data_IF_828949835615
#
_entry.id   IF_828949835615
#
_cell.length_a   1.000
_cell.length_b   1.000
_cell.length_c   1.000
_cell.angle_alpha   90.00
_cell.angle_beta   90.00
_cell.angle_gamma   90.00
#
_symmetry.space_group_name_H-M   'P 1'
#
loop_
_entity.id
_entity.type
_entity.pdbx_description
1 polymer ?
#
# COMPACT_ATOMS: atom_id res chain seq x y z
N UNK A 1 8.72 3.04 -14.67
CA UNK A 1 8.66 4.78 -14.30
C UNK A 1 7.30 5.28 -15.44
N UNK A 2 6.71 6.49 -15.08
CA UNK A 2 5.62 6.80 -15.46
C UNK A 2 6.06 8.26 -16.01
N UNK A 3 4.69 8.25 -17.30
CA UNK A 3 5.10 9.76 -18.14
C UNK A 3 4.68 10.68 -17.65
N UNK A 4 3.41 10.25 -16.87
CA UNK A 4 3.20 11.70 -15.99
C UNK A 4 2.72 11.71 -14.54
N UNK A 5 2.82 12.54 -13.11
CA UNK A 5 3.06 12.17 -11.71
C UNK A 5 1.82 11.51 -11.68
N UNK A 6 0.48 12.56 -11.86
CA UNK A 6 -0.71 12.53 -12.31
C UNK A 6 -1.27 11.18 -12.38
N UNK A 7 -0.92 10.24 -13.20
CA UNK A 7 -1.40 9.11 -13.66
C UNK A 7 -0.83 7.70 -12.65
N UNK A 8 0.38 7.91 -11.68
CA UNK A 8 0.44 7.01 -10.72
C UNK A 8 -0.47 7.15 -9.20
N UNK A 9 -0.90 8.70 -9.43
CA UNK A 9 -1.51 9.19 -8.19
C UNK A 9 -3.33 9.20 -8.54
N UNK A 10 -3.51 8.90 -9.38
CA UNK A 10 -4.55 8.66 -9.62
C UNK A 10 -5.12 6.62 -9.71
N UNK A 11 -4.46 6.12 -9.81
CA UNK A 11 -4.18 4.43 -9.84
C UNK A 11 -4.15 4.30 -8.74
N UNK A 12 -3.24 4.72 -7.57
CA UNK A 12 -3.06 4.53 -6.34
C UNK A 12 -4.55 5.57 -5.15
N UNK A 13 -4.95 6.27 -5.92
CA UNK A 13 -6.63 6.71 -5.28
C UNK A 13 -7.26 5.77 -5.42
N UNK A 14 -7.31 5.27 -6.70
CA UNK A 14 -8.53 3.93 -7.24
C UNK A 14 -8.07 2.26 -6.57
N UNK A 15 -6.68 2.30 -6.18
CA UNK A 15 -6.81 0.89 -5.26
C UNK A 15 -7.20 1.09 -3.90
N UNK A 16 -7.79 2.68 -2.80
CA UNK A 16 -7.46 2.73 -1.49
C UNK A 16 -9.35 2.38 -1.91
N UNK A 17 -10.08 3.53 -3.02
CA UNK A 17 -11.19 2.90 -3.28
C UNK A 17 -11.97 1.51 -3.34
N UNK A 18 -11.18 0.73 -3.96
CA UNK A 18 -11.55 -0.69 -4.59
C UNK A 18 -11.35 -1.71 -3.05
N UNK A 19 -10.30 -1.56 -2.47
CA UNK A 19 -10.15 -1.76 -0.96
C UNK A 19 -11.14 -1.25 0.14
N UNK A 20 -11.50 -0.31 0.24
CA UNK A 20 -12.80 0.23 1.48
C UNK A 20 -13.56 -0.24 0.70
N UNK A 21 -14.49 0.27 -0.36
CA UNK A 21 -15.62 0.35 -1.04
C UNK A 21 -16.06 -1.30 -1.28
N UNK A 22 -15.24 -2.12 -2.08
CA UNK A 22 -15.57 -3.41 -2.39
C UNK A 22 -15.18 -4.37 -1.58
N UNK A 23 -13.85 -4.32 -1.28
CA UNK A 23 -13.32 -5.48 0.04
C UNK A 23 -13.32 -5.52 1.46
N UNK A 24 -13.59 -3.96 2.16
CA UNK A 24 -13.66 -3.82 3.48
C UNK A 24 -15.39 -3.89 3.93
N UNK A 25 -15.82 -3.44 2.53
CA UNK A 25 -17.37 -3.26 3.10
C UNK A 25 -17.97 -4.72 2.54
N UNK A 26 -17.69 -5.74 1.37
CA UNK A 26 -18.67 -6.94 1.33
C UNK A 26 -17.79 -7.73 2.49
N UNK A 27 -16.80 -7.53 3.33
CA UNK A 27 -16.48 -8.23 4.28
C UNK A 27 -17.30 -7.90 5.79
N UNK A 28 -17.64 -6.40 6.02
CA UNK A 28 -18.14 -5.70 6.82
C UNK A 28 -19.73 -6.58 6.59
N UNK A 29 -20.50 -6.25 5.47
CA UNK A 29 -21.70 -6.84 5.10
C UNK A 29 -21.58 -8.29 5.88
N UNK A 30 -20.81 -9.28 5.19
CA UNK A 30 -20.93 -10.20 5.30
C UNK A 30 -20.80 -11.03 6.83
N UNK A 31 -20.10 -10.15 7.60
CA UNK A 31 -20.05 -10.65 8.94
C UNK A 31 -21.49 -9.97 9.84
N UNK A 32 -21.97 -9.09 9.08
CA UNK A 32 -23.37 -8.50 9.55
C UNK A 32 -24.28 -9.55 9.37
N UNK A 33 -24.64 -9.84 8.29
CA UNK A 33 -25.57 -11.03 7.42
C UNK A 33 -25.81 -12.26 8.48
N UNK A 34 -24.11 -12.41 8.43
CA UNK A 34 -24.37 -14.30 9.52
C UNK A 34 -24.26 -13.83 10.76
N UNK A 35 -24.99 -12.70 11.23
CA UNK A 35 -24.69 -12.59 12.63
C UNK A 35 -23.64 -12.86 13.55
N UNK A 36 -22.21 -12.61 12.93
CA UNK A 36 -21.10 -13.31 13.93
C UNK A 36 -19.91 -11.92 14.32
N UNK A 37 -21.14 -11.29 14.73
CA UNK A 37 -20.73 -10.23 15.69
C UNK A 37 -20.96 -10.25 16.78
N UNK A 38 -19.77 -9.05 17.90
CA UNK A 38 -20.54 -8.72 19.23
C UNK A 38 -20.19 -7.62 19.59
N UNK A 39 -21.52 -6.90 20.02
CA UNK A 39 -21.56 -5.29 20.51
C UNK A 39 -21.75 -5.60 21.97
N UNK A 40 -20.41 -4.23 22.10
CA UNK A 40 -20.37 -4.40 23.98
C UNK A 40 -20.61 -2.84 23.56
N UNK A 41 -21.74 -2.35 24.95
CA UNK A 41 -21.59 -1.30 25.42
C UNK A 41 -20.95 -0.86 27.09
N UNK A 42 -20.73 0.23 27.03
CA UNK A 42 -19.61 0.12 28.81
C UNK A 42 -19.71 -1.38 29.37
N UNK A 43 -19.11 -2.35 28.95
CA UNK A 43 -18.97 -3.59 29.47
C UNK A 43 -20.16 -4.28 29.30
N UNK A 44 -21.36 -3.87 29.24
CA UNK A 44 -22.57 -4.95 28.94
C UNK A 44 -22.37 -5.45 27.50
N UNK A 45 -23.29 -6.62 27.05
CA UNK A 45 -23.13 -7.43 25.72
C UNK A 45 -24.30 -6.84 25.64
N UNK A 46 -24.42 -6.08 24.14
CA UNK A 46 -25.89 -5.71 23.65
C UNK A 46 -26.25 -7.01 22.76
N UNK A 47 -25.11 -7.35 22.16
CA UNK A 47 -25.28 -8.59 20.88
C UNK A 47 -24.25 -9.27 21.06
N UNK A 48 -24.57 -10.88 21.35
CA UNK A 48 -23.50 -11.48 20.99
C UNK A 48 -23.48 -12.48 20.21
N UNK A 49 -23.11 -12.59 18.90
CA UNK A 49 -23.17 -13.64 17.92
C UNK A 49 -21.82 -14.72 18.36
N UNK A 50 -21.20 -14.52 18.19
CA UNK A 50 -19.94 -15.24 18.59
C UNK A 50 -19.22 -14.94 20.11
N UNK A 51 -19.73 -16.21 21.01
CA UNK A 51 -19.52 -16.32 22.65
C UNK A 51 -17.56 -16.13 23.11
N UNK A 52 -17.46 -14.99 23.33
CA UNK A 52 -16.02 -14.89 24.13
C UNK A 52 -15.13 -14.77 23.17
N UNK A 53 -15.20 -14.55 21.82
CA UNK A 53 -14.85 -13.84 20.67
C UNK A 53 -14.26 -12.40 21.18
N UNK A 54 -13.34 -11.95 20.84
CA UNK A 54 -12.77 -10.49 21.13
C UNK A 54 -12.84 -10.07 19.33
N UNK A 55 -12.98 -8.18 19.32
CA UNK A 55 -13.08 -8.10 17.79
C UNK A 55 -12.26 -8.10 16.90
N UNK A 56 -11.98 -8.73 15.63
CA UNK A 56 -10.73 -8.89 15.18
C UNK A 56 -10.96 -9.99 13.84
N UNK A 57 -10.26 -11.07 13.21
CA UNK A 57 -10.15 -11.76 11.83
C UNK A 57 -11.00 -12.67 12.24
N UNK A 58 -11.59 -12.90 13.53
CA UNK A 58 -11.73 -14.61 13.71
C UNK A 58 -13.38 -13.95 13.31
N UNK A 59 -13.90 -13.40 13.34
CA UNK A 59 -15.68 -12.68 13.45
C UNK A 59 -16.18 -12.91 11.73
N UNK A 60 -14.56 -12.62 10.66
CA UNK A 60 -14.91 -13.11 9.20
C UNK A 60 -14.35 -14.60 9.08
N UNK A 61 -14.08 -15.49 10.13
CA UNK A 61 -13.67 -17.00 10.04
C UNK A 61 -14.84 -17.05 10.37
N UNK A 62 -15.56 -17.24 11.17
CA UNK A 62 -16.61 -17.80 11.93
C UNK A 62 -17.64 -17.42 10.95
N UNK A 63 -17.86 -16.14 10.03
CA UNK A 63 -18.90 -15.62 9.27
C UNK A 63 -18.66 -16.95 7.76
N UNK A 64 -17.59 -16.97 7.80
CA UNK A 64 -17.44 -17.78 6.08
C UNK A 64 -17.91 -19.59 7.24
N UNK A 65 -17.31 -19.54 7.81
CA UNK A 65 -17.66 -21.06 8.56
C UNK A 65 -18.93 -21.20 8.42
N UNK A 66 -20.28 -20.50 8.54
CA UNK A 66 -21.29 -20.30 9.09
C UNK A 66 -22.05 -20.85 7.43
N UNK A 67 -21.47 -20.00 6.45
CA UNK A 67 -21.93 -20.09 5.08
C UNK A 67 -21.44 -21.58 4.68
N UNK A 68 -20.16 -21.80 4.98
CA UNK A 68 -19.21 -23.03 4.41
C UNK A 68 -18.68 -23.79 5.01
N UNK A 69 -19.42 -24.67 6.07
CA UNK A 69 -18.67 -25.47 7.00
C UNK A 69 -17.48 -26.51 6.98
N UNK A 70 -16.17 -26.71 7.66
CA UNK A 70 -15.48 -27.41 7.08
C UNK A 70 -14.08 -26.84 6.47
N UNK A 71 -15.07 -26.06 5.66
CA UNK A 71 -14.09 -25.18 4.68
C UNK A 71 -13.86 -23.80 5.02
N UNK A 72 -14.43 -23.14 5.41
CA UNK A 72 -14.55 -21.89 5.49
C UNK A 72 -13.29 -21.39 6.39
N UNK A 73 -13.28 -22.06 7.56
CA UNK A 73 -12.05 -21.05 8.86
C UNK A 73 -10.59 -21.77 7.91
N UNK A 74 -10.32 -22.22 7.42
CA UNK A 74 -9.00 -22.60 6.90
C UNK A 74 -8.84 -21.77 6.09
N UNK A 75 -9.82 -21.68 4.88
CA UNK A 75 -9.38 -20.85 3.55
C UNK A 75 -9.28 -19.28 4.04
N UNK A 76 -9.93 -18.76 5.24
CA UNK A 76 -9.49 -17.35 5.28
C UNK A 76 -8.82 -17.45 6.12
N UNK A 77 -8.25 -18.23 7.03
CA UNK A 77 -6.58 -18.54 7.73
C UNK A 77 -6.04 -18.58 6.73
N UNK A 78 -5.61 -19.27 5.47
CA UNK A 78 -4.73 -18.80 4.68
C UNK A 78 -4.37 -17.81 3.87
N UNK A 79 -5.71 -16.86 3.20
CA UNK A 79 -5.97 -15.91 2.94
C UNK A 79 -5.34 -14.79 3.97
N UNK A 80 -5.66 -14.53 5.45
CA UNK A 80 -5.12 -13.76 6.05
C UNK A 80 -3.83 -13.89 6.28
N UNK A 81 -3.01 -15.22 6.23
CA UNK A 81 -1.33 -14.95 5.89
C UNK A 81 -0.72 -14.43 4.41
N UNK A 82 -1.55 -14.94 3.87
CA UNK A 82 -0.81 -14.13 2.69
C UNK A 82 -1.16 -12.52 2.30
N UNK A 83 -2.50 -12.34 2.93
CA UNK A 83 -2.39 -10.40 3.25
C UNK A 83 -1.67 -9.83 4.50
N UNK A 84 -1.21 -10.54 5.78
CA UNK A 84 -0.91 -10.26 6.35
C UNK A 84 0.76 -10.16 5.87
N UNK A 85 1.15 -11.55 5.64
CA UNK A 85 2.77 -11.60 4.52
C UNK A 85 3.05 -10.33 3.35
N UNK A 86 2.06 -10.01 2.79
CA UNK A 86 2.71 -9.07 1.90
C UNK A 86 2.28 -7.40 2.25
N UNK A 87 1.54 -7.24 2.89
CA UNK A 87 2.05 -5.95 4.17
C UNK A 87 3.14 -6.14 4.81
N UNK A 88 3.26 -7.14 5.64
CA UNK A 88 4.45 -6.86 6.41
C UNK A 88 5.64 -6.62 5.62
N UNK A 89 6.08 -7.18 4.21
CA UNK A 89 6.93 -6.97 3.13
C UNK A 89 6.43 -5.66 2.82
N UNK A 90 5.88 -4.97 2.21
CA UNK A 90 5.33 -3.61 2.33
C UNK A 90 5.85 -2.92 2.61
N UNK A 91 5.35 -2.75 4.32
CA UNK A 91 5.83 -1.32 5.50
C UNK A 91 7.58 -1.55 5.24
N UNK A 92 7.83 -3.05 5.28
CA UNK A 92 9.34 -3.21 5.06
C UNK A 92 10.28 -2.43 4.08
N UNK A 93 9.55 -2.74 3.38
CA UNK A 93 10.17 -2.28 1.81
C UNK A 93 10.05 -0.80 2.17
N UNK A 94 8.64 0.03 2.82
CA UNK A 94 8.74 1.49 2.66
C UNK A 94 9.60 2.42 3.70
N UNK A 95 9.62 1.31 4.86
CA UNK A 95 10.83 1.48 6.12
C UNK A 95 12.39 1.79 5.48
N UNK A 96 12.47 0.40 4.61
CA UNK A 96 13.85 0.87 4.09
C UNK A 96 14.39 1.42 3.72
N UNK A 97 13.47 2.02 2.44
CA UNK A 97 13.28 3.28 1.30
C UNK A 97 13.64 4.30 2.16
N UNK A 98 13.03 4.50 3.20
CA UNK A 98 12.40 6.20 4.20
C UNK A 98 14.00 6.08 4.88
N UNK A 99 14.99 5.07 4.93
CA UNK A 99 15.99 5.00 6.00
C UNK A 99 16.72 5.17 4.61
N UNK A 100 16.77 4.71 4.03
CA UNK A 100 17.42 4.99 2.43
C UNK A 100 17.92 6.72 2.08
N UNK A 101 16.59 7.03 2.01
CA UNK A 101 16.37 8.64 1.95
C UNK A 101 17.53 9.08 2.81
N UNK A 102 17.20 8.80 4.02
CA UNK A 102 17.94 10.01 5.44
C UNK A 102 19.20 9.69 5.19
N UNK A 103 19.58 8.25 4.79
CA UNK A 103 21.16 7.84 4.58
C UNK A 103 21.56 8.12 3.86
N UNK A 104 21.20 8.75 2.62
CA UNK A 104 21.77 9.97 1.57
C UNK A 104 22.44 11.13 2.43
N UNK A 105 22.05 11.46 3.34
CA UNK A 105 22.47 12.83 4.48
C UNK A 105 23.41 12.13 5.03
N UNK A 106 23.20 11.38 5.70
CA UNK A 106 23.81 10.66 7.11
C UNK A 106 25.11 10.34 6.90
N UNK A 107 25.10 9.47 5.69
CA UNK A 107 25.57 8.23 5.45
C UNK A 107 26.35 7.22 6.42
N UNK A 108 25.37 6.81 7.23
CA UNK A 108 25.50 5.86 8.32
C UNK A 108 25.25 4.31 7.24
N UNK A 109 26.53 3.59 7.27
CA UNK A 109 25.95 2.28 5.95
C UNK A 109 25.31 1.67 7.19
N UNK A 110 25.55 1.20 8.24
CA UNK A 110 24.86 0.18 9.17
C UNK A 110 23.20 0.76 9.65
N UNK A 111 23.06 1.77 8.93
CA UNK A 111 21.36 1.78 9.11
C UNK A 111 20.28 1.21 8.57
N UNK A 112 21.01 0.97 7.60
CA UNK A 112 19.57 -0.16 6.89
C UNK A 112 19.91 -1.69 7.56
N UNK A 113 20.89 -1.84 7.91
CA UNK A 113 21.18 -3.29 8.89
C UNK A 113 19.83 -3.46 9.56
N UNK A 114 20.57 -2.15 10.94
CA UNK A 114 19.51 -1.81 12.23
C UNK A 114 17.97 -2.00 11.95
N UNK A 115 17.71 -1.52 10.78
CA UNK A 115 16.03 -1.01 10.30
C UNK A 115 15.67 -2.67 10.45
N UNK A 116 16.73 -3.53 9.24
CA UNK A 116 16.00 -4.51 9.26
C UNK A 116 15.25 -5.59 10.40
N UNK A 117 16.73 -5.50 11.23
CA UNK A 117 16.86 -6.21 13.14
C UNK A 117 15.54 -5.96 14.05
N UNK A 118 15.57 -4.22 13.25
CA UNK A 118 13.93 -3.56 13.85
C UNK A 118 12.67 -4.30 13.85
N UNK A 119 12.47 -3.85 12.72
CA UNK A 119 11.31 -4.66 12.16
C UNK A 119 11.19 -5.91 12.10
N UNK A 120 12.43 -7.07 12.09
CA UNK A 120 12.16 -8.34 12.37
C UNK A 120 11.78 -8.67 14.07
N UNK A 121 12.59 -7.88 14.78
CA UNK A 121 12.21 -8.00 16.35
C UNK A 121 10.71 -7.38 16.59
N UNK A 122 10.14 -6.04 15.48
CA UNK A 122 8.77 -5.90 16.10
C UNK A 122 7.78 -6.61 15.39
N UNK A 123 7.96 -7.64 14.53
CA UNK A 123 7.40 -8.81 13.78
C UNK A 123 7.33 -9.67 15.15
N UNK A 124 8.22 -10.00 15.40
CA UNK A 124 8.60 -11.33 16.22
C UNK A 124 7.71 -10.89 17.57
N UNK A 125 7.86 -9.61 18.11
CA UNK A 125 7.41 -9.30 19.62
C UNK A 125 5.33 -8.89 19.54
N UNK A 126 5.23 -8.30 17.92
CA UNK A 126 3.98 -8.43 17.36
C UNK A 126 3.44 -9.67 18.09
N UNK A 127 3.69 -10.33 17.20
CA UNK A 127 3.54 -11.88 17.30
C UNK A 127 2.71 -12.43 19.11
N UNK A 128 3.36 -12.15 19.76
CA UNK A 128 3.30 -12.56 21.25
C UNK A 128 2.83 -11.49 22.18
N UNK A 129 2.68 -9.99 21.90
CA UNK A 129 2.17 -9.26 22.65
C UNK A 129 0.29 -9.01 22.25
N UNK A 130 -0.36 -8.93 23.35
CA UNK A 130 -1.57 -8.67 23.30
C UNK A 130 -2.45 -7.92 22.19
N UNK A 131 -3.16 -7.96 21.13
CA UNK A 131 -3.80 -7.29 19.62
C UNK A 131 -4.04 -5.90 20.10
N UNK A 132 -4.71 -6.03 21.64
CA UNK A 132 -4.85 -4.01 21.68
C UNK A 132 -3.67 -3.28 22.40
N UNK A 133 -2.96 -3.54 22.83
CA UNK A 133 -1.36 -2.97 22.86
C UNK A 133 -0.83 -2.63 21.19
N UNK A 134 -0.71 -3.94 20.62
CA UNK A 134 0.07 -3.56 19.20
C UNK A 134 -1.11 -2.39 18.38
N UNK A 135 -2.29 -2.60 18.69
CA UNK A 135 -3.60 -1.71 18.10
C UNK A 135 -3.44 -0.09 18.10
N UNK A 136 -3.09 -0.50 19.78
CA UNK A 136 -2.58 1.34 20.51
C UNK A 136 -1.35 1.69 19.84
N UNK A 137 -0.67 1.09 20.17
CA UNK A 137 0.83 1.33 19.10
C UNK A 137 0.55 1.92 17.86
N UNK A 138 0.16 1.10 17.10
CA UNK A 138 -0.25 1.52 15.46
C UNK A 138 -0.85 2.58 15.12
N UNK A 139 -2.06 2.42 16.09
CA UNK A 139 -2.82 4.46 16.21
C UNK A 139 -2.23 5.66 16.40
N UNK A 140 -1.49 5.07 17.35
CA UNK A 140 -0.77 6.18 17.64
C UNK A 140 0.40 6.56 16.24
N UNK A 141 1.23 5.69 15.71
CA UNK A 141 2.26 5.57 14.43
C UNK A 141 1.18 6.12 13.69
N UNK A 142 0.25 5.69 12.67
CA UNK A 142 0.00 5.73 11.80
C UNK A 142 -0.66 7.63 11.72
N UNK A 143 -1.49 7.60 13.27
CA UNK A 143 -2.05 9.07 13.18
C UNK A 143 -0.77 10.30 13.10
N UNK A 144 0.38 9.80 13.83
CA UNK A 144 1.66 11.15 13.53
C UNK A 144 1.85 11.25 12.27
N UNK A 145 1.54 10.07 11.15
CA UNK A 145 2.10 10.13 10.18
C UNK A 145 1.32 11.18 8.99
N UNK A 146 0.00 10.55 9.79
CA UNK A 146 -1.14 10.72 8.41
C UNK A 146 -1.24 12.55 8.92
N UNK A 147 -1.51 12.89 10.54
CA UNK A 147 -0.66 14.66 10.17
C UNK A 147 0.25 15.31 9.36
N UNK A 148 1.39 14.94 9.65
CA UNK A 148 2.37 15.02 9.29
C UNK A 148 2.19 15.10 7.27
N UNK A 149 1.94 14.18 7.05
CA UNK A 149 1.40 13.85 5.23
C UNK A 149 0.50 14.86 5.01
N UNK A 150 -0.76 15.05 5.54
CA UNK A 150 -1.96 16.23 5.45
C UNK A 150 -1.64 17.41 5.67
N UNK A 151 -1.18 18.11 6.56
CA UNK A 151 0.05 19.37 6.47
C UNK A 151 0.77 19.75 5.01
N UNK A 152 1.69 18.46 4.88
CA UNK A 152 2.39 18.62 3.71
C UNK A 152 1.86 18.59 1.96
N UNK A 153 0.46 17.79 2.07
CA UNK A 153 -0.49 17.84 1.17
C UNK A 153 -1.35 18.86 1.01
N UNK A 154 -1.56 19.58 2.42
CA UNK A 154 -2.62 20.89 2.16
C UNK A 154 -1.29 22.23 1.70
N UNK A 155 0.19 21.98 1.61
CA UNK A 155 0.81 22.97 1.45
C UNK A 155 1.35 22.91 -0.48
N UNK A 156 1.16 21.78 -0.90
CA UNK A 156 1.80 21.54 -2.12
C UNK A 156 0.10 20.83 -3.16
N UNK A 157 -0.82 21.40 -2.20
CA UNK A 157 -2.32 21.54 -3.24
C UNK A 157 -2.33 22.38 -4.25
N UNK A 158 -1.42 23.34 -4.82
CA UNK A 158 -1.17 24.33 -5.53
C UNK A 158 -0.72 23.54 -6.74
N UNK A 159 0.70 23.38 -7.05
CA UNK A 159 1.43 22.62 -8.11
C UNK A 159 0.45 21.06 -8.35
N UNK A 160 0.21 20.73 -7.34
CA UNK A 160 -0.75 19.09 -7.34
C UNK A 160 -1.92 19.40 -8.17
N UNK A 161 -2.58 20.25 -8.04
CA UNK A 161 -4.13 20.86 -8.81
C UNK A 161 -3.49 21.37 -10.33
N UNK A 162 -2.14 21.75 -10.29
CA UNK A 162 -1.74 22.41 -12.30
C UNK A 162 -0.97 21.16 -12.25
N UNK A 163 -0.95 20.09 -11.90
CA UNK A 163 -0.51 18.70 -12.90
C UNK A 163 -1.57 18.05 -13.13
N UNK A 164 -3.03 18.21 -11.95
CA UNK A 164 -3.95 17.82 -12.59
C UNK A 164 -4.94 18.40 -14.18
N UNK A 165 -4.58 19.71 -13.63
CA UNK A 165 -5.51 19.90 -14.56
C UNK A 165 -4.44 20.43 -16.11
N UNK A 166 -3.03 20.21 -15.89
CA UNK A 166 -2.27 20.18 -17.72
C UNK A 166 -2.65 18.73 -17.66
N UNK A 167 -2.58 17.45 -17.08
CA UNK A 167 -2.66 16.19 -17.65
C UNK A 167 -4.34 16.19 -17.94
N UNK A 168 -5.85 16.85 -17.26
CA UNK A 168 -6.96 16.56 -18.44
C UNK A 168 -6.64 17.32 -19.74
N UNK A 169 -6.44 18.63 -19.44
CA UNK A 169 -6.06 19.47 -20.71
C UNK A 169 -5.29 18.68 -22.10
N UNK A 170 -4.07 17.51 -21.76
CA UNK A 170 -3.95 16.67 -22.45
C UNK A 170 -4.70 15.54 -23.18
N UNK A 171 -5.10 14.98 -22.31
CA UNK A 171 -6.37 14.32 -22.79
C UNK A 171 -7.28 14.66 -23.13
N UNK A 172 -8.05 15.55 -23.03
CA UNK A 172 -9.06 16.52 -23.68
C UNK A 172 -9.41 16.75 -25.01
N UNK A 173 -7.34 16.97 -24.75
CA UNK A 173 -6.24 17.20 -27.04
C UNK A 173 -6.47 15.92 -27.30
N UNK A 174 -6.47 14.46 -27.01
CA UNK A 174 -6.45 13.57 -27.56
C UNK A 174 -4.87 13.04 -27.47
N UNK A 175 -3.78 13.73 -26.78
CA UNK A 175 -2.68 13.62 -26.56
C UNK A 175 -2.35 12.28 -25.56
N UNK A 176 -0.98 11.79 -25.75
CA UNK A 176 -0.70 11.10 -24.20
C UNK A 176 -0.34 12.10 -23.46
N UNK A 177 -0.44 11.80 -22.06
CA UNK A 177 -0.26 12.99 -21.19
C UNK A 177 1.32 12.74 -20.78
N UNK A 178 2.07 13.88 -20.90
CA UNK A 178 3.43 13.99 -20.49
C UNK A 178 3.84 15.28 -19.41
N UNK A 179 4.62 14.87 -18.51
CA UNK A 179 4.83 15.83 -17.56
C UNK A 179 5.84 16.97 -17.60
N UNK A 180 5.88 17.99 -18.10
CA UNK A 180 6.79 18.91 -18.30
C UNK A 180 6.98 20.39 -17.32
N UNK A 181 8.12 20.12 -15.96
CA UNK A 181 7.36 20.90 -15.16
C UNK A 181 7.61 22.17 -15.12
N UNK A 182 8.80 22.42 -16.28
CA UNK A 182 9.08 23.55 -16.76
C UNK A 182 8.30 24.63 -17.52
N UNK A 183 6.98 24.00 -18.53
CA UNK A 183 6.07 24.65 -18.65
C UNK A 183 4.83 25.03 -17.74
N UNK A 184 5.05 24.66 -16.70
CA UNK A 184 4.02 24.25 -15.34
C UNK A 184 4.48 25.50 -14.77
N UNK A 185 5.79 25.70 -14.50
CA UNK A 185 6.31 26.97 -13.67
C UNK A 185 6.62 26.04 -12.16
N UNK A 186 6.51 24.75 -12.28
CA UNK A 186 7.00 23.86 -10.69
C UNK A 186 8.43 23.60 -10.63
N UNK A 187 8.66 24.32 -9.19
CA UNK A 187 10.10 24.41 -8.75
C UNK A 187 10.58 22.96 -8.18
N UNK A 188 11.72 22.62 -8.53
CA UNK A 188 11.85 21.37 -7.61
C UNK A 188 11.68 20.02 -7.69
N UNK A 189 10.83 19.58 -8.90
CA UNK A 189 10.43 18.87 -10.01
C UNK A 189 11.86 18.41 -10.75
N UNK A 190 12.70 18.02 -10.29
CA UNK A 190 13.94 17.42 -11.14
C UNK A 190 14.09 16.26 -11.40
N UNK A 191 13.73 15.62 -11.52
CA UNK A 191 13.17 13.88 -11.75
C UNK A 191 13.07 14.54 -13.63
N UNK A 192 11.69 15.10 -13.75
CA UNK A 192 11.00 15.43 -14.69
C UNK A 192 11.19 16.28 -15.86
N UNK A 193 12.97 16.84 -15.38
CA UNK A 193 13.22 17.79 -16.35
C UNK A 193 13.84 17.34 -17.64
N UNK A 194 13.61 18.13 -18.85
CA UNK A 194 14.17 17.58 -20.19
C UNK A 194 13.19 16.50 -20.89
N UNK A 195 13.67 15.48 -21.59
CA UNK A 195 13.25 14.64 -22.01
C UNK A 195 13.13 13.57 -21.77
N UNK A 196 12.52 13.59 -19.85
CA UNK A 196 12.46 12.01 -19.45
C UNK A 196 11.12 10.98 -19.49
N UNK A 197 9.86 12.69 -19.54
CA UNK A 197 8.58 12.20 -19.76
C UNK A 197 8.29 11.04 -21.21
N UNK A 198 9.25 11.85 -21.86
CA UNK A 198 9.25 10.70 -23.41
C UNK A 198 10.12 9.38 -23.66
N UNK A 199 11.30 9.78 -22.47
CA UNK A 199 11.76 7.81 -22.46
C UNK A 199 10.91 7.69 -20.99
N UNK A 200 10.38 7.08 -20.63
CA UNK A 200 9.06 6.93 -19.71
C UNK A 200 7.89 6.48 -20.60
N UNK A 201 7.51 7.24 -21.73
CA UNK A 201 6.62 6.49 -22.94
C UNK A 201 7.09 6.04 -23.17
N UNK A 202 8.27 5.78 -23.91
CA UNK A 202 9.05 4.47 -24.51
C UNK A 202 8.77 3.07 -23.86
N UNK A 203 9.76 3.38 -22.67
CA UNK A 203 9.82 2.24 -21.78
C UNK A 203 8.19 1.71 -21.35
N UNK A 204 7.06 2.67 -21.18
CA UNK A 204 5.90 2.46 -21.16
C UNK A 204 5.14 1.37 -22.12
N UNK A 205 5.61 1.59 -23.55
CA UNK A 205 5.33 1.12 -24.87
C UNK A 205 5.89 -0.31 -24.68
N UNK A 206 7.34 -0.44 -24.67
CA UNK A 206 7.86 -1.24 -25.14
C UNK A 206 8.20 -2.48 -23.75
N UNK A 207 7.80 -2.12 -22.66
CA UNK A 207 7.91 -3.43 -21.84
C UNK A 207 6.51 -3.32 -20.98
N UNK A 208 5.61 -2.36 -21.25
CA UNK A 208 4.20 -2.79 -20.52
C UNK A 208 4.76 -2.32 -19.00
N UNK A 209 3.43 -1.87 -17.95
CA UNK A 209 3.17 -1.17 -17.05
C UNK A 209 3.82 -2.10 -15.62
N UNK A 210 4.33 -3.33 -16.22
CA UNK A 210 4.92 -4.67 -15.14
C UNK A 210 6.05 -4.66 -15.12
N UNK A 211 6.94 -3.91 -15.46
CA UNK A 211 8.79 -4.20 -15.72
C UNK A 211 8.95 -3.36 -15.16
N UNK A 212 8.99 -2.79 -13.91
CA UNK A 212 10.10 -1.95 -13.92
C UNK A 212 11.67 -2.53 -13.31
N UNK A 213 12.82 -1.79 -13.47
CA UNK A 213 14.00 -2.41 -13.50
C UNK A 213 14.50 -3.13 -12.51
N UNK A 214 14.15 -3.74 -11.42
CA UNK A 214 14.53 -5.18 -10.65
C UNK A 214 13.58 -6.25 -11.46
N UNK A 215 13.13 -6.58 -11.92
CA UNK A 215 13.15 -7.98 -12.75
C UNK A 215 14.43 -8.49 -13.95
N UNK A 216 14.78 -6.90 -14.70
CA UNK A 216 16.25 -7.39 -15.49
C UNK A 216 17.53 -8.55 -14.69
N UNK A 217 17.11 -8.39 -13.97
CA UNK A 217 18.19 -9.20 -13.37
C UNK A 217 17.87 -10.93 -13.75
N UNK A 218 16.32 -10.82 -12.86
CA UNK A 218 15.69 -12.41 -13.50
C UNK A 218 15.70 -12.79 -14.50
N UNK A 219 14.93 -11.81 -15.74
CA UNK A 219 14.90 -12.27 -16.92
C UNK A 219 16.10 -12.80 -17.48
N UNK A 220 17.32 -11.89 -17.50
CA UNK A 220 18.79 -11.98 -18.00
C UNK A 220 19.19 -13.91 -17.48
N UNK A 221 19.05 -14.15 -15.70
CA UNK A 221 19.30 -15.65 -15.49
C UNK A 221 18.58 -16.39 -16.22
N UNK A 222 17.05 -15.94 -16.46
CA UNK A 222 16.25 -17.25 -16.90
C UNK A 222 16.20 -17.21 -18.83
N UNK A 223 16.85 -16.31 -19.21
CA UNK A 223 17.39 -16.07 -20.42
C UNK A 223 18.51 -16.95 -20.93
N UNK A 224 19.21 -16.89 -20.09
CA UNK A 224 20.51 -17.65 -19.50
C UNK A 224 20.39 -19.47 -19.23
N UNK A 225 19.28 -19.89 -19.05
CA UNK A 225 18.67 -20.97 -18.63
C UNK A 225 17.72 -22.04 -19.86
N UNK A 226 17.81 -20.36 -20.62
CA UNK A 226 16.53 -20.96 -21.97
C UNK A 226 17.37 -20.90 -23.23
N UNK A 227 18.42 -20.20 -23.34
CA UNK A 227 19.44 -20.40 -24.49
C UNK A 227 20.37 -21.45 -24.07
N UNK A 228 20.46 -22.06 -23.24
CA UNK A 228 21.38 -23.54 -22.98
C UNK A 228 20.46 -24.82 -23.40
N UNK A 229 19.51 -25.09 -24.36
CA UNK A 229 18.47 -25.53 -24.30
C UNK A 229 17.82 -25.30 -25.87
#
# INVERSE_FOLDING_TARGET
AVSHPTKQGLVQAFSVYIDTWFVCTATGLMILMTDCYNVINEGQTIFEGVMGVAAGPLYTQYAIESIMPGYGSPFIACALFFFAFTTILSYGYIAETNVKYINRTLHLPWLTFVTRIAITFAIGYGAIEKAEVTWLMGDIGIGIMAWLNLIAILWLQRPALKCLVDYESQLRQGREPMFHPEQLGIENASYWVGNRAERNIEIERDEGVENQNQARGIRNLLRRFYDKY
#
